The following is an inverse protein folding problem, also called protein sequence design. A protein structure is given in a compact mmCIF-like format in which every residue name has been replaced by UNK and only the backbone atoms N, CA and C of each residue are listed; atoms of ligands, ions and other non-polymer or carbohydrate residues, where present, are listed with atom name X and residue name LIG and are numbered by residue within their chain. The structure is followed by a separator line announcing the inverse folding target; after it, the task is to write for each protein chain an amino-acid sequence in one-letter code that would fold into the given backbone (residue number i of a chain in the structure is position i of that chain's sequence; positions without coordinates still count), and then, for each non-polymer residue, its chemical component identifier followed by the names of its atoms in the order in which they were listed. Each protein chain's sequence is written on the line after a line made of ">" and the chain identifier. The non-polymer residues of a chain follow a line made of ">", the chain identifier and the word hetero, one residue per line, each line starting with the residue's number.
data_IF_319533007684
#
_entry.id   IF_319533007684
#
_cell.length_a   1.000
_cell.length_b   1.000
_cell.length_c   1.000
_cell.angle_alpha   90.00
_cell.angle_beta   90.00
_cell.angle_gamma   90.00
#
_symmetry.space_group_name_H-M   'P 1'
#
loop_
_entity.id
_entity.type
_entity.pdbx_description
1 polymer ?
#
# COMPACT_ATOMS: atom_id res chain seq x y z
N UNK A 1 1.55 11.50 -25.50
CA UNK A 1 2.65 10.47 -25.73
C UNK A 1 1.93 9.28 -25.25
N UNK A 2 1.60 8.16 -26.05
CA UNK A 2 1.32 7.01 -25.89
C UNK A 2 2.31 5.84 -25.87
N UNK A 3 2.20 4.95 -25.08
CA UNK A 3 3.44 3.87 -24.93
C UNK A 3 4.02 3.48 -23.59
N UNK A 4 4.69 2.91 -24.19
CA UNK A 4 5.82 2.19 -22.56
C UNK A 4 7.23 3.66 -22.64
N UNK A 5 7.65 3.88 -21.82
CA UNK A 5 8.40 4.82 -21.99
C UNK A 5 8.80 5.18 -20.24
N UNK A 6 10.44 5.79 -19.85
CA UNK A 6 10.63 6.31 -18.84
C UNK A 6 10.74 8.17 -18.85
N UNK A 7 10.29 8.70 -17.53
CA UNK A 7 10.45 9.94 -17.41
C UNK A 7 11.37 10.00 -15.68
N UNK A 8 11.93 11.15 -16.19
CA UNK A 8 12.87 11.85 -15.15
C UNK A 8 12.71 12.97 -14.67
N UNK A 9 12.07 13.11 -13.34
CA UNK A 9 12.05 14.48 -13.11
C UNK A 9 13.64 15.40 -12.86
N UNK A 10 13.15 16.55 -12.42
CA UNK A 10 14.64 17.32 -12.33
C UNK A 10 15.09 17.27 -10.66
N UNK A 11 14.11 16.60 -10.33
CA UNK A 11 14.22 16.46 -8.54
C UNK A 11 15.00 15.07 -8.27
N UNK A 12 15.07 14.48 -9.46
CA UNK A 12 15.48 12.87 -9.25
C UNK A 12 14.55 11.71 -9.37
N UNK A 13 13.12 12.37 -8.89
CA UNK A 13 12.05 11.52 -9.15
C UNK A 13 12.60 11.04 -10.58
N UNK A 14 11.48 9.30 -10.48
CA UNK A 14 11.37 8.71 -11.77
C UNK A 14 10.54 8.15 -12.11
N UNK A 15 9.84 7.56 -13.21
CA UNK A 15 8.74 6.91 -13.62
C UNK A 15 8.93 6.18 -14.86
N UNK A 16 8.77 4.85 -14.94
CA UNK A 16 9.07 3.84 -15.89
C UNK A 16 7.54 3.24 -16.29
N UNK A 17 6.75 3.19 -17.35
CA UNK A 17 5.55 2.86 -17.16
C UNK A 17 4.86 2.83 -18.60
N UNK A 18 3.95 2.67 -18.29
CA UNK A 18 2.51 3.18 -19.74
C UNK A 18 1.64 4.84 -19.50
N UNK A 19 2.32 4.69 -21.04
CA UNK A 19 1.53 6.13 -21.01
C UNK A 19 0.57 5.99 -21.90
N UNK A 20 -0.87 7.05 -21.84
CA UNK A 20 -1.54 7.19 -23.05
C UNK A 20 -2.39 8.90 -22.82
N UNK A 21 -2.45 9.65 -23.56
CA UNK A 21 -2.71 10.77 -24.35
C UNK A 21 -1.56 11.79 -23.14
N UNK A 22 -0.60 11.17 -22.98
CA UNK A 22 0.64 12.24 -22.23
C UNK A 22 0.14 11.90 -20.19
N UNK A 23 -0.99 11.09 -20.08
CA UNK A 23 -0.86 10.60 -18.47
C UNK A 23 -0.45 9.30 -18.56
N UNK A 24 -0.21 9.17 -17.10
CA UNK A 24 0.60 7.96 -16.34
C UNK A 24 -0.94 6.53 -16.98
N UNK A 25 -1.03 5.48 -17.47
CA UNK A 25 -2.58 4.81 -17.73
C UNK A 25 -1.78 3.69 -17.63
N UNK A 26 -2.33 2.52 -17.26
CA UNK A 26 -1.99 1.37 -16.84
C UNK A 26 -0.54 0.99 -15.58
N UNK A 27 0.43 -0.03 -16.15
CA UNK A 27 1.45 -0.63 -15.18
C UNK A 27 2.65 0.49 -15.34
N UNK A 28 3.09 0.88 -13.83
CA UNK A 28 4.07 1.65 -13.92
C UNK A 28 4.88 1.00 -12.53
N UNK A 29 6.71 1.45 -12.94
CA UNK A 29 7.02 1.90 -11.39
C UNK A 29 7.44 3.54 -10.96
N UNK A 30 7.12 3.71 -10.24
CA UNK A 30 7.82 5.27 -9.80
C UNK A 30 8.24 5.11 -8.57
N UNK A 31 9.60 5.67 -8.73
CA UNK A 31 10.26 6.17 -7.46
C UNK A 31 10.75 7.66 -7.45
N UNK A 32 10.57 7.73 -6.19
CA UNK A 32 11.31 9.15 -5.56
C UNK A 32 12.65 9.08 -5.47
N UNK A 33 13.34 10.42 -5.29
CA UNK A 33 14.54 10.88 -4.80
C UNK A 33 14.57 10.09 -3.37
N UNK A 34 13.30 10.87 -2.60
CA UNK A 34 13.04 10.36 -1.51
C UNK A 34 13.19 9.11 -0.49
N UNK A 35 13.25 8.06 -1.53
CA UNK A 35 13.17 6.74 -1.03
C UNK A 35 11.81 5.83 -1.42
N UNK A 36 10.66 6.04 -1.75
CA UNK A 36 9.61 6.57 -1.89
C UNK A 36 8.77 5.37 -3.09
N UNK A 37 8.53 4.46 -3.49
CA UNK A 37 8.17 4.16 -4.60
C UNK A 37 7.09 3.01 -4.45
N UNK A 38 6.26 3.53 -6.01
CA UNK A 38 5.06 2.56 -6.05
C UNK A 38 5.20 1.59 -7.38
N UNK A 39 4.90 0.56 -7.41
CA UNK A 39 4.68 -0.54 -8.42
C UNK A 39 3.35 -0.93 -8.51
N UNK A 40 2.53 -0.63 -9.68
CA UNK A 40 1.19 -0.97 -10.04
C UNK A 40 0.71 -0.16 -10.79
N UNK A 41 -0.78 -0.40 -10.67
CA UNK A 41 -1.45 0.23 -11.41
C UNK A 41 -1.73 1.83 -12.19
N UNK A 42 -2.05 2.55 -12.83
CA UNK A 42 -2.09 3.74 -12.40
C UNK A 42 -3.52 4.01 -13.82
N UNK A 43 -4.22 4.94 -13.63
CA UNK A 43 -5.60 5.54 -14.19
C UNK A 43 -5.51 6.72 -14.11
N UNK A 44 -5.48 7.59 -15.11
CA UNK A 44 -5.21 8.64 -15.63
C UNK A 44 -4.38 10.24 -14.41
N UNK A 45 -2.85 9.21 -14.54
CA UNK A 45 -1.82 9.64 -13.42
C UNK A 45 -2.46 9.28 -12.19
N UNK A 46 -3.84 8.94 -11.54
CA UNK A 46 -3.99 8.13 -10.00
C UNK A 46 -3.31 6.97 -10.20
N UNK A 47 -2.67 6.40 -8.90
CA UNK A 47 -2.98 4.91 -8.43
C UNK A 47 -4.41 4.25 -8.24
N UNK A 48 -4.53 2.60 -9.21
CA UNK A 48 -5.57 2.51 -9.38
C UNK A 48 -5.65 1.20 -9.76
N UNK A 49 -5.86 0.19 -8.75
CA UNK A 49 -6.22 -1.27 -8.98
C UNK A 49 -4.99 -1.74 -7.85
N UNK A 50 -4.28 -2.70 -8.20
CA UNK A 50 -3.81 -3.40 -7.51
C UNK A 50 -2.40 -2.46 -7.40
N UNK A 51 -1.38 -2.56 -6.66
CA UNK A 51 -0.45 -2.02 -6.21
C UNK A 51 0.62 -1.91 -5.04
N UNK A 52 1.46 -2.22 -5.21
CA UNK A 52 2.77 -2.11 -4.22
C UNK A 52 3.31 -0.92 -3.52
N UNK A 53 3.41 -0.23 -3.06
CA UNK A 53 3.86 1.01 -2.46
C UNK A 53 4.86 0.80 -1.25
N UNK A 54 6.30 0.97 -1.35
CA UNK A 54 7.18 1.04 -0.26
C UNK A 54 7.53 2.55 -0.06
N UNK A 55 7.19 3.00 1.69
CA UNK A 55 7.50 3.91 2.23
C UNK A 55 9.00 3.94 2.38
N UNK A 56 9.38 5.80 2.70
CA UNK A 56 10.78 5.71 3.15
C UNK A 56 11.06 5.23 4.34
N UNK A 57 10.64 4.96 5.02
CA UNK A 57 10.65 4.42 6.02
C UNK A 57 11.33 2.66 6.43
N UNK A 58 10.83 2.40 4.78
CA UNK A 58 11.18 0.48 4.15
C UNK A 58 9.52 -0.30 4.85
N UNK A 59 8.56 0.55 5.63
CA UNK A 59 6.81 0.08 5.73
C UNK A 59 6.83 -0.52 3.68
N UNK A 60 5.85 -1.44 3.84
CA UNK A 60 5.19 -1.69 2.45
C UNK A 60 3.98 -2.07 2.59
N UNK A 61 3.21 -1.68 1.65
CA UNK A 61 1.93 -2.10 1.49
C UNK A 61 1.81 -2.59 0.05
N UNK A 62 0.97 -3.98 -0.01
CA UNK A 62 0.42 -4.29 -1.10
C UNK A 62 -1.13 -4.31 -0.98
N UNK A 63 -1.96 -4.09 -2.24
CA UNK A 63 -3.47 -4.12 -2.37
C UNK A 63 -3.67 -3.75 -2.94
N UNK A 64 -5.34 -3.21 -3.18
CA UNK A 64 -5.75 -2.42 -3.93
C UNK A 64 -5.82 -0.87 -3.71
N UNK A 65 -5.79 0.01 -4.94
CA UNK A 65 -5.76 1.47 -4.80
C UNK A 65 -7.06 2.17 -5.72
N UNK A 66 -7.92 2.91 -4.90
CA UNK A 66 -8.69 3.89 -5.53
C UNK A 66 -8.33 5.75 -5.72
N UNK A 67 -7.84 5.86 -6.79
CA UNK A 67 -7.81 7.03 -6.84
C UNK A 67 -6.65 7.60 -5.66
N UNK A 68 -5.46 7.12 -5.92
CA UNK A 68 -4.51 7.20 -4.87
C UNK A 68 -4.49 6.59 -3.69
N UNK A 69 -5.55 6.29 -2.99
CA UNK A 69 -6.25 5.56 -1.88
C UNK A 69 -5.77 4.75 -1.33
N UNK A 70 -5.16 3.41 -0.97
CA UNK A 70 -5.30 2.31 -0.04
C UNK A 70 -7.13 2.18 0.08
N UNK A 71 -7.58 0.65 -0.30
CA UNK A 71 -8.58 0.39 0.08
C UNK A 71 -8.66 -0.97 -0.53
N UNK A 72 -9.98 -1.72 -0.29
CA UNK A 72 -10.31 -3.77 -0.14
C UNK A 72 -9.20 -4.02 0.70
N UNK A 73 -9.38 -5.35 0.50
CA UNK A 73 -7.83 -6.04 1.30
C UNK A 73 -6.76 -5.64 0.84
N UNK A 74 -6.00 -5.34 1.69
CA UNK A 74 -4.37 -5.28 1.64
C UNK A 74 -3.17 -5.38 2.81
N UNK A 75 -1.96 -5.96 2.53
CA UNK A 75 -1.41 -6.49 3.36
C UNK A 75 -0.21 -5.19 3.57
N UNK A 76 -0.01 -4.72 4.61
CA UNK A 76 0.87 -3.69 5.20
C UNK A 76 1.75 -4.54 6.12
N UNK A 77 3.31 -4.41 6.10
CA UNK A 77 4.43 -4.29 6.74
C UNK A 77 4.92 -3.64 6.99
N UNK A 78 5.39 -3.21 8.41
CA UNK A 78 5.88 -1.81 8.99
C UNK A 78 7.25 -2.28 9.10
N UNK A 79 8.09 -0.76 9.59
CA UNK A 79 9.51 -0.79 9.64
C UNK A 79 9.99 -1.47 10.75
N UNK A 80 8.61 -1.51 11.76
CA UNK A 80 9.17 -2.72 13.23
C UNK A 80 9.26 -3.62 13.05
N UNK A 81 8.74 -4.29 12.09
CA UNK A 81 8.70 -5.87 12.05
C UNK A 81 7.16 -6.11 11.91
N UNK A 82 6.28 -5.03 12.71
CA UNK A 82 4.84 -5.65 12.89
C UNK A 82 4.21 -5.84 10.78
N UNK A 83 2.76 -6.38 11.12
CA UNK A 83 2.54 -6.81 9.81
C UNK A 83 0.67 -6.10 10.53
N UNK A 84 0.09 -6.01 9.47
CA UNK A 84 -1.63 -6.25 8.79
C UNK A 84 -2.09 -6.65 8.06
N UNK A 85 -2.84 -7.62 7.51
CA UNK A 85 -3.61 -8.04 6.54
C UNK A 85 -5.24 -8.21 6.95
N UNK A 86 -5.85 -7.31 5.88
CA UNK A 86 -7.04 -7.54 6.50
C UNK A 86 -7.52 -6.03 5.75
N UNK A 87 -8.91 -5.38 6.02
CA UNK A 87 -9.73 -4.34 4.93
C UNK A 87 -9.22 -2.99 4.90
N UNK A 88 -9.29 -2.25 4.17
CA UNK A 88 -8.76 -0.70 4.06
C UNK A 88 -9.88 -0.03 2.92
N UNK A 89 -10.39 1.33 4.05
CA UNK A 89 -11.51 1.81 3.23
C UNK A 89 -10.70 3.32 3.02
N UNK A 90 -10.47 3.66 1.84
CA UNK A 90 -10.07 5.01 1.53
C UNK A 90 -9.00 5.82 2.40
N UNK A 91 -7.76 5.16 2.48
CA UNK A 91 -6.24 5.46 3.10
C UNK A 91 -6.71 5.70 4.53
N UNK A 92 -7.80 5.46 5.16
CA UNK A 92 -7.65 5.64 6.24
C UNK A 92 -6.80 4.18 6.89
N UNK A 93 -7.13 4.16 8.26
CA UNK A 93 -6.69 3.35 9.10
C UNK A 93 -7.02 1.83 9.09
N UNK A 94 -6.77 0.48 9.43
CA UNK A 94 -7.35 -0.61 9.28
C UNK A 94 -9.00 -0.88 9.57
N UNK A 95 -9.58 -1.10 8.37
CA UNK A 95 -11.23 -1.04 8.68
C UNK A 95 -11.70 -2.86 7.63
N UNK A 96 -12.51 -3.32 8.82
CA UNK A 96 -13.41 -3.95 8.55
C UNK A 96 -12.83 -5.54 8.97
N UNK A 97 -12.68 -7.14 8.70
CA UNK A 97 -11.60 -7.88 9.48
C UNK A 97 -10.72 -8.18 9.02
N UNK A 98 -9.38 -8.17 9.87
CA UNK A 98 -8.20 -8.34 9.54
C UNK A 98 -7.46 -8.49 10.85
N UNK A 99 -6.04 -9.51 10.69
CA UNK A 99 -5.39 -9.62 11.48
C UNK A 99 -3.90 -8.92 11.74
N UNK A 100 -4.21 -8.60 13.00
CA UNK A 100 -2.23 -7.95 12.99
C UNK A 100 -1.31 -8.68 13.69
N UNK A 101 0.01 -8.88 13.26
CA UNK A 101 0.94 -9.67 13.56
C UNK A 101 2.04 -8.57 14.59
N UNK A 102 2.06 -8.41 15.72
CA UNK A 102 2.94 -7.40 16.54
C UNK A 102 4.96 -8.19 15.93
N UNK A 103 5.46 -7.32 15.97
CA UNK A 103 6.63 -8.01 16.13
C UNK A 103 7.54 -9.22 17.04
N UNK A 104 6.43 -8.75 18.17
CA UNK A 104 6.93 -9.93 19.03
C UNK A 104 6.23 -11.21 18.42
N UNK A 105 5.46 -11.74 17.20
CA UNK A 105 4.83 -12.74 16.74
C UNK A 105 3.90 -12.66 17.16
N UNK A 106 3.23 -12.53 18.47
CA UNK A 106 1.69 -12.14 19.21
C UNK A 106 0.72 -11.82 18.19
N UNK A 107 -0.28 -11.79 17.70
CA UNK A 107 -1.29 -11.73 17.00
C UNK A 107 -2.74 -11.53 17.51
N UNK A 108 -3.54 -10.50 16.18
CA UNK A 108 -4.96 -10.20 16.98
C UNK A 108 -5.63 -10.79 15.49
N UNK A 109 -7.11 -11.49 15.58
CA UNK A 109 -7.72 -11.68 14.56
C UNK A 109 -8.74 -11.56 14.88
N UNK A 110 -9.68 -10.03 14.44
CA UNK A 110 -10.92 -9.42 14.29
C UNK A 110 -11.05 -8.64 13.83
N UNK A 111 -12.46 -8.06 14.20
CA UNK A 111 -13.01 -6.26 13.37
C UNK A 111 -11.94 -5.43 13.74
N UNK A 112 -12.11 -4.47 13.01
CA UNK A 112 -11.34 -3.84 12.96
C UNK A 112 -12.34 -2.23 12.43
N UNK A 113 -12.26 -0.87 12.91
CA UNK A 113 -12.74 0.50 12.97
C UNK A 113 -11.69 1.84 12.67
N UNK A 114 -11.65 2.21 11.61
CA UNK A 114 -10.95 3.68 12.14
C UNK A 114 -9.33 3.38 12.84
N UNK A 115 -8.75 1.88 12.83
CA UNK A 115 -7.39 1.38 13.13
C UNK A 115 -7.44 0.62 14.42
N UNK A 116 -8.65 0.83 15.12
CA UNK A 116 -9.04 0.32 16.94
C UNK A 116 -9.72 -1.10 16.42
N UNK A 117 -9.35 -1.78 17.19
CA UNK A 117 -9.90 -3.05 17.54
C UNK A 117 -11.69 -3.34 17.67
N UNK A 118 -11.94 -3.66 16.86
CA UNK A 118 -13.68 -3.57 16.89
C UNK A 118 -14.40 -4.99 17.05
N UNK A 119 -15.61 -4.98 17.75
CA UNK A 119 -16.29 -6.18 17.73
C UNK A 119 -15.35 -7.43 18.38
N UNK A 120 -15.93 -8.50 18.11
CA UNK A 120 -15.26 -9.92 18.51
C UNK A 120 -13.94 -9.84 17.82
N UNK A 121 -12.62 -10.62 18.71
CA UNK A 121 -11.51 -10.61 18.53
C UNK A 121 -11.12 -12.11 19.41
N UNK A 122 -9.66 -12.53 18.29
CA UNK A 122 -9.03 -14.00 19.20
C UNK A 122 -7.55 -13.04 19.24
N UNK A 123 -7.29 -12.77 20.12
CA UNK A 123 -5.57 -12.24 20.39
C UNK A 123 -4.81 -13.89 21.21
N UNK A 124 -3.77 -14.05 20.09
CA UNK A 124 -2.63 -15.10 20.71
C UNK A 124 -1.18 -14.29 21.47
N UNK A 125 -1.03 -14.73 22.02
CA UNK A 125 0.58 -14.60 23.21
C UNK A 125 1.62 -15.63 22.59
N UNK A 126 2.54 -14.99 21.82
CA UNK A 126 3.71 -15.91 21.81
C UNK A 126 4.78 -15.56 23.00
N UNK A 127 5.17 -16.61 23.36
CA UNK A 127 6.04 -17.07 24.66
C UNK A 127 7.59 -17.11 23.80
N UNK A 128 8.72 -15.98 24.07
CA UNK A 128 9.60 -15.72 23.54
C UNK A 128 10.68 -17.03 24.05
#
# INVERSE_FOLDING_TARGET
>A
MDGYGQYRWANGDCFTGCWSAGVRNGWGDFKSADGVSYQGQYKASVREGPGTFTFADGSKYWGDWKADKRCGYGNMTFADGSSYSGGWDQDEKFDGEGQFIWASSSYYTGGWQHGSRSGKGRMVFTDQ
#
